data_IF_496670673506
#
_entry.id   IF_496670673506
#
_cell.length_a   1.000
_cell.length_b   1.000
_cell.length_c   1.000
_cell.angle_alpha   90.00
_cell.angle_beta   90.00
_cell.angle_gamma   90.00
#
_symmetry.space_group_name_H-M   'P 1'
#
loop_
_entity.id
_entity.type
_entity.pdbx_description
1 polymer ?
#
# COMPACT_ATOMS: atom_id res chain seq x y z
N UNK A 1 53.01 9.36 33.11
CA UNK A 1 52.85 8.79 32.25
C UNK A 1 51.08 8.48 31.84
N UNK A 2 50.65 8.34 33.52
CA UNK A 2 49.31 7.78 33.66
C UNK A 2 48.67 8.97 33.22
N UNK A 3 48.78 10.41 33.48
CA UNK A 3 47.41 11.61 33.13
C UNK A 3 47.52 11.84 31.79
N UNK A 4 48.48 11.25 30.78
CA UNK A 4 48.81 11.58 29.63
C UNK A 4 47.56 10.22 28.84
N UNK A 5 47.68 9.33 29.57
CA UNK A 5 46.66 7.80 29.21
C UNK A 5 44.88 8.19 29.75
N UNK A 6 44.95 9.06 30.45
CA UNK A 6 43.61 9.45 30.82
C UNK A 6 43.09 10.40 30.03
N UNK A 7 43.68 11.21 29.29
CA UNK A 7 43.22 12.79 28.62
C UNK A 7 43.03 11.86 27.65
N UNK A 8 43.60 11.06 27.47
CA UNK A 8 43.20 10.38 25.66
C UNK A 8 41.49 9.41 26.16
N UNK A 9 41.90 8.53 27.02
CA UNK A 9 40.80 7.81 27.73
C UNK A 9 39.33 9.14 27.16
N UNK A 10 39.49 9.85 27.80
CA UNK A 10 38.48 11.12 27.99
C UNK A 10 38.44 11.41 26.87
N UNK A 11 39.16 12.29 25.91
CA UNK A 11 39.00 12.69 24.77
C UNK A 11 38.14 11.34 24.01
N UNK A 12 38.65 9.99 24.02
CA UNK A 12 37.98 8.90 22.93
C UNK A 12 36.02 8.83 23.45
N UNK A 13 36.23 9.22 24.69
CA UNK A 13 34.89 8.54 25.17
C UNK A 13 33.76 9.85 24.88
N UNK A 14 34.73 11.14 24.78
CA UNK A 14 33.75 12.11 24.45
C UNK A 14 33.28 12.17 23.02
N UNK A 15 34.27 11.72 22.50
CA UNK A 15 34.12 12.03 21.09
C UNK A 15 33.11 10.97 20.45
N UNK A 16 32.92 9.44 21.41
CA UNK A 16 32.38 8.53 21.23
C UNK A 16 30.81 8.56 21.36
N UNK A 17 30.54 9.48 22.92
CA UNK A 17 29.15 10.15 23.18
C UNK A 17 28.75 11.24 21.90
N UNK A 18 29.60 12.06 21.46
CA UNK A 18 29.44 13.09 20.35
C UNK A 18 28.83 12.61 18.94
N UNK A 19 29.47 11.26 18.68
CA UNK A 19 29.17 10.58 17.90
C UNK A 19 27.62 9.43 17.95
N UNK A 20 27.20 9.18 19.16
CA UNK A 20 26.08 8.72 19.73
C UNK A 20 25.01 9.59 19.65
N UNK A 21 25.04 10.65 20.09
CA UNK A 21 24.37 11.83 20.45
C UNK A 21 23.44 12.39 18.53
N UNK A 22 25.10 12.73 17.68
CA UNK A 22 24.57 12.56 16.24
C UNK A 22 24.28 12.11 15.55
N UNK A 23 24.33 10.57 16.20
CA UNK A 23 23.36 9.32 15.51
C UNK A 23 22.12 9.34 15.76
N UNK A 24 21.71 9.25 17.07
CA UNK A 24 19.86 9.57 17.84
C UNK A 24 20.07 10.87 16.94
N UNK A 25 20.58 12.27 16.80
CA UNK A 25 19.99 13.08 16.15
C UNK A 25 19.75 13.24 14.64
N UNK A 26 20.33 12.31 13.92
CA UNK A 26 19.97 11.80 12.60
C UNK A 26 18.68 11.35 12.72
N UNK A 27 18.42 9.80 13.61
CA UNK A 27 17.52 8.90 13.65
C UNK A 27 16.24 9.31 14.22
N UNK A 28 16.17 10.91 14.77
CA UNK A 28 15.45 11.79 15.29
C UNK A 28 14.71 12.63 14.38
N UNK A 29 15.66 13.44 13.18
CA UNK A 29 15.15 13.93 11.85
C UNK A 29 14.48 13.28 11.29
N UNK A 30 15.33 12.03 11.06
CA UNK A 30 14.68 10.95 10.03
C UNK A 30 12.90 10.45 10.67
N UNK A 31 13.07 10.34 11.89
CA UNK A 31 11.71 10.17 12.45
C UNK A 31 10.90 11.52 11.96
N UNK A 32 10.94 12.73 12.52
CA UNK A 32 10.22 13.86 12.44
C UNK A 32 9.70 14.36 11.06
N UNK A 33 10.80 14.09 10.06
CA UNK A 33 10.60 14.16 8.13
C UNK A 33 9.41 13.19 8.05
N UNK A 34 9.54 11.94 8.53
CA UNK A 34 8.51 10.85 8.12
C UNK A 34 7.15 11.09 8.62
N UNK A 35 6.85 11.55 9.84
CA UNK A 35 5.57 11.82 10.18
C UNK A 35 5.06 13.40 9.66
N UNK A 36 5.68 13.77 9.20
CA UNK A 36 5.15 15.27 8.56
C UNK A 36 4.89 14.56 7.37
N UNK A 37 5.64 13.71 6.39
CA UNK A 37 5.45 13.23 5.17
C UNK A 37 4.12 12.75 5.37
N UNK A 38 3.63 11.68 6.51
CA UNK A 38 2.86 11.22 6.70
C UNK A 38 1.30 12.28 6.75
N UNK A 39 1.45 13.12 7.06
CA UNK A 39 0.36 14.34 7.83
C UNK A 39 0.06 15.12 6.40
N UNK A 40 0.75 14.74 5.09
CA UNK A 40 1.13 15.56 3.80
C UNK A 40 -0.18 14.42 3.39
N UNK A 41 -1.31 14.87 2.95
CA UNK A 41 -2.81 14.03 2.42
C UNK A 41 -2.06 13.44 0.21
N UNK A 42 -1.74 14.92 0.08
CA UNK A 42 -1.85 15.17 -1.05
C UNK A 42 -0.30 14.94 -1.72
N UNK A 43 -0.20 13.70 -2.87
CA UNK A 43 0.76 13.36 -3.52
C UNK A 43 0.92 14.57 -4.76
N UNK A 44 1.92 15.58 -4.75
CA UNK A 44 2.37 16.57 -6.03
C UNK A 44 2.74 15.76 -6.85
N UNK A 45 2.22 16.48 -7.92
CA UNK A 45 2.73 15.89 -9.39
C UNK A 45 3.63 16.88 -10.01
N UNK A 46 4.74 16.57 -10.84
CA UNK A 46 5.02 17.48 -11.72
C UNK A 46 4.51 17.98 -12.54
N UNK A 47 4.13 19.59 -12.67
CA UNK A 47 3.02 20.45 -13.85
C UNK A 47 1.99 20.22 -13.00
N UNK A 48 1.63 19.66 -11.66
CA UNK A 48 1.01 20.49 -10.78
C UNK A 48 0.89 21.73 -10.24
N UNK A 49 -0.11 23.02 -10.84
CA UNK A 49 -0.14 24.24 -10.43
C UNK A 49 -0.94 24.27 -8.74
N UNK A 50 -0.14 25.17 -8.02
CA UNK A 50 -0.47 25.16 -6.38
C UNK A 50 -0.62 26.88 -6.31
N UNK A 51 -1.71 26.91 -5.07
CA UNK A 51 -1.95 28.47 -4.72
C UNK A 51 -1.86 27.90 -3.01
N UNK A 52 -1.03 28.84 -2.59
CA UNK A 52 -0.93 29.15 -0.94
C UNK A 52 -2.16 28.39 -0.43
N UNK A 53 -3.38 28.50 -0.78
CA UNK A 53 -5.10 28.02 -0.03
C UNK A 53 -4.82 26.50 -0.46
N UNK A 54 -4.30 25.66 -1.49
CA UNK A 54 -3.64 24.32 -1.63
C UNK A 54 -3.11 23.63 -0.30
N UNK A 55 -2.00 24.48 0.46
CA UNK A 55 -1.35 24.05 1.80
C UNK A 55 -2.23 24.64 2.75
N UNK A 56 -3.55 25.15 2.65
CA UNK A 56 -3.83 25.14 4.01
C UNK A 56 -4.39 23.60 4.50
N UNK A 57 -4.59 23.39 6.01
CA UNK A 57 -5.06 22.38 6.34
C UNK A 57 -7.06 21.86 5.90
N UNK A 58 -7.72 22.92 5.98
CA UNK A 58 -8.94 22.76 5.05
C UNK A 58 -8.26 21.88 3.71
N UNK A 59 -7.68 22.73 2.73
CA UNK A 59 -7.57 21.72 1.38
C UNK A 59 -7.00 20.22 1.97
N UNK A 60 -5.78 20.34 2.72
CA UNK A 60 -5.47 18.68 3.26
C UNK A 60 -6.82 18.10 3.77
N UNK A 61 -7.19 18.72 4.79
CA UNK A 61 -8.71 17.36 4.75
C UNK A 61 -9.55 17.28 3.96
N UNK A 62 -9.60 17.69 2.65
CA UNK A 62 -10.60 17.81 1.82
C UNK A 62 -10.03 16.31 0.84
N UNK A 63 -8.58 16.63 0.76
CA UNK A 63 -7.75 15.40 0.00
C UNK A 63 -7.20 13.93 0.97
N UNK A 64 -7.50 14.42 2.24
CA UNK A 64 -7.79 12.86 3.21
C UNK A 64 -8.38 12.06 2.94
N UNK A 65 -9.83 12.49 2.01
CA UNK A 65 -10.94 11.58 1.83
C UNK A 65 -10.48 10.75 0.65
N UNK A 66 -10.87 9.63 0.53
CA UNK A 66 -10.38 8.53 -0.78
C UNK A 66 -11.42 8.68 -1.81
N UNK A 67 -11.45 9.54 -2.65
CA UNK A 67 -12.22 9.43 -4.00
C UNK A 67 -12.55 8.11 -4.35
N UNK A 68 -13.53 7.85 -4.62
CA UNK A 68 -14.30 6.82 -5.22
C UNK A 68 -13.48 6.53 -6.53
N UNK A 69 -13.02 5.59 -7.40
CA UNK A 69 -12.61 5.07 -8.59
C UNK A 69 -13.70 5.80 -9.49
N UNK A 70 -13.52 6.89 -10.70
CA UNK A 70 -14.15 8.06 -11.55
C UNK A 70 -14.43 6.91 -12.64
N UNK A 71 -13.87 5.37 -12.70
CA UNK A 71 -14.90 4.80 -14.00
C UNK A 71 -14.30 3.40 -13.49
N UNK A 72 -15.28 2.71 -14.87
CA UNK A 72 -15.41 0.80 -14.35
C UNK A 72 -14.47 0.97 -14.96
N UNK A 73 -13.89 -0.25 -14.37
CA UNK A 73 -12.54 -0.78 -15.29
C UNK A 73 -12.71 -1.91 -16.21
N UNK A 74 -13.88 -2.71 -16.06
CA UNK A 74 -14.16 -3.35 -17.15
C UNK A 74 -14.81 -2.98 -18.22
N UNK A 75 -15.38 -1.47 -18.13
CA UNK A 75 -15.47 -0.96 -19.50
C UNK A 75 -14.39 -0.30 -20.31
N UNK A 76 -13.41 -0.01 -19.36
CA UNK A 76 -12.16 0.68 -19.51
C UNK A 76 -11.45 -0.44 -20.34
N UNK A 77 -10.86 -1.32 -20.04
CA UNK A 77 -10.41 -2.46 -20.55
C UNK A 77 -11.02 -3.22 -21.61
N UNK A 78 -12.49 -3.23 -21.78
CA UNK A 78 -13.09 -3.94 -22.65
C UNK A 78 -13.12 -5.45 -22.73
N UNK A 79 -13.11 -5.54 -21.30
CA UNK A 79 -13.00 -7.47 -20.81
C UNK A 79 -14.43 -7.67 -20.68
N UNK A 80 -14.81 -9.00 -21.27
CA UNK A 80 -15.65 -9.75 -20.83
C UNK A 80 -15.52 -10.74 -19.63
N UNK A 81 -16.10 -10.39 -18.46
CA UNK A 81 -15.97 -11.07 -17.14
C UNK A 81 -16.35 -12.52 -17.42
N UNK A 82 -17.58 -12.83 -18.05
CA UNK A 82 -17.78 -14.31 -18.48
C UNK A 82 -16.89 -15.56 -18.82
N UNK A 83 -16.00 -14.74 -19.49
CA UNK A 83 -14.72 -15.96 -20.17
C UNK A 83 -13.29 -15.67 -19.72
N UNK A 84 -13.19 -14.72 -18.50
CA UNK A 84 -11.73 -14.63 -17.63
C UNK A 84 -12.10 -15.23 -16.43
N UNK A 85 -12.88 -16.34 -16.58
CA UNK A 85 -13.45 -16.83 -15.04
C UNK A 85 -11.71 -18.15 -14.73
N UNK A 86 -10.88 -18.46 -15.71
CA UNK A 86 -9.92 -19.10 -15.72
C UNK A 86 -8.55 -17.78 -14.92
N UNK A 87 -8.75 -16.91 -15.40
CA UNK A 87 -8.05 -16.00 -14.61
C UNK A 87 -8.05 -15.39 -13.15
N UNK A 88 -6.73 -16.08 -12.47
CA UNK A 88 -7.39 -16.32 -10.43
C UNK A 88 -7.19 -14.62 -10.48
N UNK A 89 -6.01 -13.97 -10.90
CA UNK A 89 -5.84 -12.82 -10.27
C UNK A 89 -7.53 -11.64 -10.52
N UNK A 90 -7.40 -11.90 -11.60
CA UNK A 90 -9.11 -11.18 -11.72
C UNK A 90 -10.07 -11.52 -10.29
N UNK A 91 -10.21 -12.81 -10.41
CA UNK A 91 -11.18 -13.00 -9.19
C UNK A 91 -10.86 -12.41 -7.97
N UNK A 92 -9.31 -12.26 -7.72
CA UNK A 92 -8.86 -12.34 -6.37
C UNK A 92 -9.29 -10.57 -6.19
N UNK A 93 -8.90 -10.08 -7.24
CA UNK A 93 -9.17 -8.53 -6.77
C UNK A 93 -10.68 -7.83 -6.88
N UNK A 94 -11.58 -8.80 -7.42
CA UNK A 94 -13.24 -8.64 -6.83
C UNK A 94 -13.62 -9.58 -5.64
N UNK A 95 -12.80 -10.75 -4.83
CA UNK A 95 -13.39 -10.76 -3.64
C UNK A 95 -12.92 -10.46 -2.77
N UNK A 96 -13.17 -10.46 -1.38
CA UNK A 96 -12.42 -10.06 0.00
C UNK A 96 -11.66 -11.54 0.09
N UNK A 97 -10.48 -11.21 1.06
CA UNK A 97 -9.67 -12.03 1.92
C UNK A 97 -10.24 -13.16 2.21
N UNK A 98 -11.60 -13.57 2.71
CA UNK A 98 -12.59 -14.91 2.96
C UNK A 98 -13.10 -15.53 1.71
N UNK A 99 -12.95 -15.19 0.41
CA UNK A 99 -13.68 -15.42 -0.57
C UNK A 99 -15.04 -14.71 -0.94
N UNK A 100 -15.35 -13.56 -0.06
CA UNK A 100 -16.68 -13.40 -0.37
C UNK A 100 -16.89 -11.60 -1.79
N UNK A 101 -17.54 -11.83 -2.27
CA UNK A 101 -17.72 -10.77 -3.19
C UNK A 101 -17.78 -9.57 -3.16
N UNK A 102 -17.03 -8.71 -3.36
CA UNK A 102 -16.56 -7.14 -3.14
C UNK A 102 -18.23 -6.54 -3.41
N UNK A 103 -18.77 -5.47 -2.20
CA UNK A 103 -20.20 -4.79 -2.49
C UNK A 103 -19.78 -3.87 -3.60
N UNK A 104 -20.63 -3.21 -4.40
CA UNK A 104 -20.65 -2.67 -5.67
C UNK A 104 -19.57 -1.68 -5.09
N UNK A 105 -19.88 -0.49 -4.38
CA UNK A 105 -19.25 0.43 -3.39
C UNK A 105 -17.67 0.56 -3.55
N UNK A 106 -17.72 -0.71 -3.18
CA UNK A 106 -16.06 -1.00 -3.02
C UNK A 106 -15.01 -0.95 -4.33
N UNK A 107 -16.06 -1.89 -5.15
CA UNK A 107 -15.14 -2.15 -6.78
C UNK A 107 -15.85 -1.15 -7.54
N UNK A 108 -16.70 0.22 -7.40
CA UNK A 108 -16.85 1.04 -8.10
C UNK A 108 -17.37 0.82 -9.57
N UNK A 109 -17.69 -0.24 -9.54
CA UNK A 109 -18.23 -1.22 -10.82
C UNK A 109 -20.00 -0.44 -11.16
N UNK A 110 -20.21 -0.56 -12.41
CA UNK A 110 -21.39 -0.45 -13.03
C UNK A 110 -22.35 -1.56 -12.70
N UNK A 111 -23.78 -1.64 -12.14
CA UNK A 111 -24.73 -2.75 -11.64
C UNK A 111 -24.57 -3.62 -12.83
N UNK A 112 -24.46 -3.16 -14.06
CA UNK A 112 -24.49 -4.59 -15.25
C UNK A 112 -23.00 -5.51 -14.90
N UNK A 113 -22.30 -4.35 -14.66
CA UNK A 113 -20.65 -5.19 -14.92
C UNK A 113 -20.05 -5.95 -13.25
N UNK A 114 -20.95 -5.63 -12.41
CA UNK A 114 -20.67 -6.22 -11.40
C UNK A 114 -21.80 -7.09 -11.22
N UNK A 115 -22.52 -7.42 -11.82
CA UNK A 115 -23.30 -8.62 -12.13
C UNK A 115 -22.70 -9.35 -12.62
N UNK A 116 -22.16 -9.50 -13.84
CA UNK A 116 -21.45 -10.39 -15.22
C UNK A 116 -19.93 -11.07 -13.96
N UNK A 117 -19.42 -9.86 -13.01
CA UNK A 117 -18.10 -10.20 -12.13
C UNK A 117 -18.66 -11.18 -11.31
N UNK A 118 -19.88 -10.92 -10.72
CA UNK A 118 -20.13 -11.58 -9.82
C UNK A 118 -20.65 -13.36 -9.77
N UNK A 119 -21.50 -12.85 -11.44
CA UNK A 119 -21.52 -14.44 -12.49
C UNK A 119 -20.66 -15.35 -12.71
N UNK A 120 -18.94 -14.53 -13.19
CA UNK A 120 -17.86 -15.46 -13.43
C UNK A 120 -17.50 -15.70 -11.64
N UNK A 121 -17.54 -15.17 -10.47
CA UNK A 121 -17.00 -15.24 -9.42
C UNK A 121 -17.82 -16.88 -9.27
N UNK A 122 -19.20 -16.69 -8.75
CA UNK A 122 -19.91 -18.00 -8.47
C UNK A 122 -20.00 -19.22 -9.24
N UNK A 123 -19.67 -18.97 -10.71
CA UNK A 123 -19.24 -20.00 -11.39
C UNK A 123 -17.89 -20.53 -11.44
N UNK A 124 -16.70 -20.22 -11.05
CA UNK A 124 -15.25 -20.53 -10.49
C UNK A 124 -15.36 -21.11 -9.50
N UNK A 125 -16.39 -20.52 -8.46
CA UNK A 125 -15.98 -21.43 -6.99
C UNK A 125 -17.22 -22.59 -7.40
N UNK A 126 -18.04 -22.80 -7.86
CA UNK A 126 -19.00 -23.87 -8.21
C UNK A 126 -18.52 -25.16 -8.92
N UNK A 127 -17.38 -24.50 -9.68
CA UNK A 127 -16.93 -25.49 -10.50
C UNK A 127 -15.55 -25.94 -9.83
N UNK A 128 -15.40 -25.46 -8.62
CA UNK A 128 -13.92 -26.07 -7.76
C UNK A 128 -13.18 -25.50 -8.07
N UNK A 129 -13.04 -24.79 -9.27
CA UNK A 129 -11.23 -24.28 -9.17
C UNK A 129 -10.46 -23.07 -8.37
N UNK A 130 -11.64 -22.38 -7.57
CA UNK A 130 -11.26 -20.91 -6.93
C UNK A 130 -11.76 -21.46 -5.52
N UNK A 131 -11.10 -21.58 -4.67
CA UNK A 131 -11.41 -21.38 -3.17
C UNK A 131 -12.89 -20.65 -3.11
N UNK A 132 -13.47 -21.10 -2.00
CA UNK A 132 -15.10 -20.33 -1.01
C UNK A 132 -14.64 -19.21 -0.20
N UNK A 133 -13.63 -19.82 0.78
CA UNK A 133 -13.12 -19.43 1.75
C UNK A 133 -12.18 -18.42 1.70
N UNK A 134 -11.33 -18.56 1.10
CA UNK A 134 -9.86 -17.90 0.89
C UNK A 134 -9.38 -17.65 -0.47
N UNK A 135 -8.66 -17.02 -0.88
CA UNK A 135 -7.63 -16.68 -1.96
C UNK A 135 -7.03 -17.60 -2.55
N UNK A 136 -7.10 -17.85 -3.93
CA UNK A 136 -5.99 -19.16 -4.67
C UNK A 136 -4.97 -19.32 -4.04
N UNK A 137 -4.42 -20.92 -3.50
CA UNK A 137 -3.49 -20.87 -2.98
C UNK A 137 -1.85 -20.60 -3.55
N UNK A 138 -1.75 -20.66 -4.84
CA UNK A 138 -1.15 -19.71 -5.40
C UNK A 138 -0.65 -18.15 -5.79
N UNK A 139 -1.69 -17.06 -5.39
CA UNK A 139 -1.51 -16.42 -4.94
C UNK A 139 -1.15 -15.61 -3.27
N UNK A 140 -1.46 -16.62 -2.65
CA UNK A 140 -1.56 -16.34 -1.21
C UNK A 140 0.20 -16.71 -1.01
N UNK A 141 0.80 -17.70 -1.89
CA UNK A 141 2.16 -18.43 -1.51
C UNK A 141 3.45 -17.46 -0.94
N UNK A 142 3.23 -16.46 -1.66
CA UNK A 142 4.13 -15.23 -0.96
C UNK A 142 3.84 -14.36 0.41
N UNK A 143 2.87 -14.94 0.93
CA UNK A 143 2.45 -14.11 2.00
C UNK A 143 3.26 -15.20 2.84
N UNK A 144 3.37 -16.26 2.97
CA UNK A 144 3.80 -17.26 3.70
C UNK A 144 5.32 -17.71 3.14
N UNK A 145 5.64 -17.81 2.38
CA UNK A 145 6.98 -18.60 1.95
C UNK A 145 7.99 -17.44 1.31
N UNK A 146 9.08 -17.40 1.07
CA UNK A 146 9.85 -15.83 0.43
C UNK A 146 10.06 -16.51 -0.65
N UNK A 147 10.53 -15.70 -1.89
CA UNK A 147 10.58 -16.20 -3.55
C UNK A 147 11.54 -16.63 -3.44
N UNK A 148 11.89 -17.64 -4.12
CA UNK A 148 13.37 -18.29 -4.43
C UNK A 148 14.17 -17.89 -4.92
N UNK A 149 14.11 -16.40 -5.16
CA UNK A 149 14.97 -15.34 -5.21
C UNK A 149 15.58 -14.89 -4.53
N UNK A 150 14.87 -14.78 -3.26
CA UNK A 150 15.26 -13.69 -2.30
C UNK A 150 15.86 -14.37 -0.78
N UNK A 151 16.18 -16.05 -1.27
CA UNK A 151 17.08 -17.19 -0.75
C UNK A 151 17.91 -17.18 -0.76
#
# INVERSE_FOLDING_TARGET
>A
MAARMLNRYRRSHEFLVHDKQKQLDILRNQKNSQDFLRQMPRRFKAGDLYSPHDMSPVEMAKWKKRSSRNGDVVDALGIRPLDMYKNFSLVQDFTNSSGQIIHSRSTSLRPVNQRKIAKMIRRVQGMGIYPSIHDHPEMIRYDFFPHPRDA
#
